data_IF_194131240579
#
_entry.id   IF_194131240579
#
_cell.length_a   1.000
_cell.length_b   1.000
_cell.length_c   1.000
_cell.angle_alpha   90.00
_cell.angle_beta   90.00
_cell.angle_gamma   90.00
#
_symmetry.space_group_name_H-M   'P 1'
#
loop_
_entity.id
_entity.type
_entity.pdbx_description
1 polymer ?
#
# COMPACT_ATOMS: atom_id res chain seq x y z
N UNK A 1 5.32 15.66 10.59
CA UNK A 1 5.67 14.43 10.15
C UNK A 1 6.31 14.09 9.01
N UNK A 2 5.71 15.37 7.97
CA UNK A 2 6.42 14.69 6.10
C UNK A 2 8.23 15.92 6.89
N UNK A 3 8.58 16.59 6.86
CA UNK A 3 9.85 17.18 7.43
C UNK A 3 10.88 16.07 7.89
N UNK A 4 10.21 15.38 8.65
CA UNK A 4 11.55 14.21 9.43
C UNK A 4 11.48 13.61 7.91
N UNK A 5 10.43 13.06 7.10
CA UNK A 5 11.23 12.05 6.14
C UNK A 5 11.75 12.64 5.00
N UNK A 6 11.38 14.00 4.88
CA UNK A 6 11.87 14.56 3.93
C UNK A 6 13.61 14.95 4.52
N UNK A 7 13.99 15.23 5.78
CA UNK A 7 15.28 14.91 6.43
C UNK A 7 16.17 14.06 5.91
N UNK A 8 15.53 12.85 6.49
CA UNK A 8 15.97 11.43 5.72
C UNK A 8 16.04 10.94 4.35
N UNK A 9 15.39 11.72 3.66
CA UNK A 9 15.47 11.43 2.02
C UNK A 9 17.09 12.09 1.73
N UNK A 10 16.67 13.69 2.15
CA UNK A 10 17.60 14.84 2.01
C UNK A 10 19.09 14.53 2.48
N UNK A 11 18.87 14.15 3.58
CA UNK A 11 20.99 13.54 3.96
C UNK A 11 21.06 12.22 3.10
N UNK A 12 20.19 11.34 2.65
CA UNK A 12 20.94 9.98 2.06
C UNK A 12 21.76 10.65 1.11
N UNK A 13 22.16 11.88 0.64
CA UNK A 13 22.99 12.54 -0.40
C UNK A 13 24.26 13.20 0.31
N UNK A 14 24.14 13.62 1.81
CA UNK A 14 25.21 13.97 2.58
C UNK A 14 26.04 13.27 3.77
N UNK A 15 26.89 12.96 3.79
CA UNK A 15 27.93 12.29 4.78
C UNK A 15 27.67 12.87 5.80
N UNK A 16 27.07 13.58 6.53
CA UNK A 16 27.23 14.53 7.86
C UNK A 16 26.79 13.75 8.88
N UNK A 17 28.05 13.65 10.04
CA UNK A 17 27.87 12.59 11.40
C UNK A 17 27.11 13.37 12.17
N UNK A 18 27.22 14.56 12.26
CA UNK A 18 25.92 15.46 13.51
C UNK A 18 25.09 15.45 13.01
N UNK A 19 24.52 15.85 11.88
CA UNK A 19 22.96 15.89 11.51
C UNK A 19 22.05 14.69 11.49
N UNK A 20 23.14 13.50 11.05
CA UNK A 20 22.43 12.15 11.48
C UNK A 20 22.14 11.87 12.72
N UNK A 21 22.94 12.38 13.22
CA UNK A 21 22.48 12.15 14.97
C UNK A 21 21.13 12.79 15.69
N UNK A 22 21.04 13.95 15.50
CA UNK A 22 20.19 15.03 15.83
C UNK A 22 18.53 14.24 14.92
N UNK A 23 18.70 13.74 13.76
CA UNK A 23 17.14 12.92 13.46
C UNK A 23 16.92 12.01 14.08
N UNK A 24 18.19 11.54 14.04
CA UNK A 24 17.74 10.18 15.19
C UNK A 24 17.23 9.88 16.53
N UNK A 25 17.56 11.67 17.09
CA UNK A 25 17.00 11.55 18.40
C UNK A 25 15.88 11.86 18.17
N UNK A 26 15.27 12.76 17.06
CA UNK A 26 14.21 13.57 16.41
C UNK A 26 13.16 12.45 16.20
N UNK A 27 13.28 11.50 15.61
CA UNK A 27 12.69 10.03 15.24
C UNK A 27 12.45 9.15 16.66
N UNK A 28 13.20 9.09 17.25
CA UNK A 28 13.01 8.82 18.86
C UNK A 28 12.21 9.48 19.65
N UNK A 29 12.02 10.61 19.77
CA UNK A 29 11.09 11.66 20.51
C UNK A 29 9.38 11.33 19.51
N UNK A 30 9.63 11.18 18.23
CA UNK A 30 8.37 11.36 17.62
C UNK A 30 7.26 10.15 17.58
N UNK A 31 9.15 8.81 17.65
CA UNK A 31 7.97 7.19 18.08
C UNK A 31 7.52 7.24 19.10
N UNK A 32 7.82 7.75 20.28
CA UNK A 32 7.58 7.79 21.68
C UNK A 32 6.01 8.66 21.69
N UNK A 33 6.02 9.64 21.47
CA UNK A 33 4.97 10.60 21.32
C UNK A 33 3.47 9.64 20.47
N UNK A 34 4.12 9.48 18.97
CA UNK A 34 3.12 9.01 17.82
C UNK A 34 2.69 7.36 18.62
N UNK A 35 3.72 6.48 19.75
CA UNK A 35 2.70 5.54 20.46
C UNK A 35 2.02 5.79 21.90
N UNK A 36 1.98 7.19 22.02
CA UNK A 36 1.41 7.27 23.12
C UNK A 36 0.09 7.92 22.74
N UNK A 37 0.10 8.55 21.57
CA UNK A 37 -1.04 9.18 20.86
C UNK A 37 -1.93 8.10 20.31
N UNK A 38 -1.13 6.81 19.60
CA UNK A 38 -2.11 5.95 19.26
C UNK A 38 -2.41 5.15 20.54
N UNK A 39 -2.05 4.48 21.18
CA UNK A 39 -2.57 4.07 22.58
C UNK A 39 -3.37 4.72 23.07
N UNK A 40 -3.63 6.43 22.98
CA UNK A 40 -4.61 6.93 23.81
C UNK A 40 -5.87 7.36 23.20
N UNK A 41 -5.83 7.18 21.92
CA UNK A 41 -7.19 7.67 21.01
C UNK A 41 -7.72 6.74 20.16
N UNK A 42 -6.83 5.41 20.31
CA UNK A 42 -7.40 4.04 19.07
C UNK A 42 -8.51 3.65 19.46
N UNK A 43 -8.51 3.26 20.88
CA UNK A 43 -9.83 2.97 21.18
C UNK A 43 -10.67 4.17 21.08
N UNK A 44 -10.40 4.96 21.67
CA UNK A 44 -11.89 5.87 21.09
C UNK A 44 -12.13 6.16 19.71
N UNK A 45 -11.65 5.94 18.77
CA UNK A 45 -11.81 5.85 17.29
C UNK A 45 -12.58 4.62 17.34
N UNK A 46 -12.24 3.27 17.72
CA UNK A 46 -13.18 2.16 17.74
C UNK A 46 -14.63 2.20 18.17
N UNK A 47 -14.42 3.54 18.88
CA UNK A 47 -16.11 3.63 19.09
C UNK A 47 -16.74 4.76 18.68
N UNK A 48 -16.06 5.87 17.85
CA UNK A 48 -16.88 6.97 17.36
C UNK A 48 -16.85 6.91 15.93
N UNK A 49 -17.65 7.92 15.05
CA UNK A 49 -17.60 8.04 13.91
C UNK A 49 -16.29 9.29 13.45
N UNK A 50 -16.20 9.99 14.50
CA UNK A 50 -15.25 11.26 14.34
C UNK A 50 -13.23 10.38 14.81
N UNK A 51 -13.14 9.98 13.54
CA UNK A 51 -12.00 8.96 13.67
C UNK A 51 -11.24 9.55 12.49
N UNK A 52 -9.83 9.61 12.39
CA UNK A 52 -9.36 9.03 10.67
C UNK A 52 -9.42 8.06 10.33
N UNK A 53 -9.16 8.57 8.88
CA UNK A 53 -9.49 7.66 7.68
C UNK A 53 -8.31 6.70 8.23
N UNK A 54 -9.05 5.29 7.92
CA UNK A 54 -8.24 4.08 8.35
C UNK A 54 -8.26 2.57 7.14
N UNK A 55 -7.88 1.71 6.86
CA UNK A 55 -7.75 0.77 6.12
C UNK A 55 -9.00 0.56 5.35
N UNK A 56 -10.24 -0.16 6.68
CA UNK A 56 -11.53 -0.34 5.98
C UNK A 56 -12.58 1.03 5.26
N UNK A 57 -11.49 2.56 5.37
CA UNK A 57 -12.91 3.80 5.02
C UNK A 57 -11.65 4.12 3.08
N UNK A 58 -10.56 3.27 3.20
CA UNK A 58 -9.91 3.86 1.85
C UNK A 58 -11.04 3.65 0.37
N UNK A 59 -11.74 2.38 0.32
CA UNK A 59 -13.36 2.95 -1.01
C UNK A 59 -13.59 3.78 -0.39
N UNK A 60 -14.26 3.80 0.79
CA UNK A 60 -15.73 4.84 0.27
C UNK A 60 -14.77 6.61 0.77
N UNK A 61 -13.39 6.28 0.76
CA UNK A 61 -13.04 8.11 1.11
C UNK A 61 -12.64 8.67 -0.20
N UNK A 62 -12.05 7.34 -1.16
CA UNK A 62 -11.43 7.73 -2.15
C UNK A 62 -11.86 7.15 -4.03
N UNK A 63 -12.62 6.03 -3.79
CA UNK A 63 -12.59 5.18 -4.64
C UNK A 63 -14.69 5.18 -5.34
N UNK A 64 -15.28 5.27 -4.21
CA UNK A 64 -16.72 4.71 -4.32
C UNK A 64 -17.27 6.34 -5.17
N UNK A 65 -17.01 7.42 -5.24
CA UNK A 65 -17.37 8.56 -5.55
C UNK A 65 -16.87 8.23 -7.41
N UNK A 66 -15.85 8.23 -7.89
CA UNK A 66 -15.71 7.94 -9.02
C UNK A 66 -15.91 6.92 -9.66
N UNK A 67 -16.41 5.67 -9.11
CA UNK A 67 -17.04 4.56 -9.69
C UNK A 67 -18.38 5.05 -9.93
N UNK A 68 -19.17 6.09 -8.91
CA UNK A 68 -20.15 6.61 -9.03
C UNK A 68 -20.80 7.37 -10.65
N UNK A 69 -20.04 8.18 -10.45
CA UNK A 69 -19.44 8.89 -11.93
C UNK A 69 -19.31 8.23 -12.93
N UNK A 70 -18.93 6.91 -13.07
CA UNK A 70 -18.28 5.93 -14.01
C UNK A 70 -16.98 6.70 -14.38
N UNK A 71 -16.00 7.20 -13.78
CA UNK A 71 -14.77 7.17 -14.09
C UNK A 71 -14.32 5.80 -14.13
N UNK A 72 -13.38 5.32 -14.76
CA UNK A 72 -12.55 4.27 -14.46
C UNK A 72 -11.38 4.91 -13.79
N UNK A 73 -11.09 3.69 -12.57
CA UNK A 73 -10.69 3.35 -11.54
C UNK A 73 -9.09 2.20 -11.78
N UNK A 74 -7.93 2.80 -11.51
CA UNK A 74 -6.53 2.16 -11.47
C UNK A 74 -6.08 1.93 -9.68
N UNK A 75 -5.91 1.23 -9.57
CA UNK A 75 -5.84 1.30 -7.65
C UNK A 75 -4.59 0.27 -7.56
N UNK A 76 -3.20 1.14 -7.61
CA UNK A 76 -2.25 0.08 -7.21
C UNK A 76 -2.10 0.25 -5.83
N UNK A 77 -1.39 -1.11 -5.10
CA UNK A 77 -1.57 -1.32 -3.63
C UNK A 77 -0.14 -2.26 -3.37
N UNK A 78 0.78 -1.43 -2.75
CA UNK A 78 2.46 -1.58 -2.77
C UNK A 78 2.35 -2.04 -1.50
N UNK A 79 3.02 -3.39 -1.05
CA UNK A 79 2.50 -4.27 0.08
C UNK A 79 4.11 -3.79 0.61
N UNK A 80 3.80 -3.42 1.91
CA UNK A 80 4.86 -2.70 2.71
C UNK A 80 5.82 -2.00 2.65
N UNK A 81 5.08 -0.60 1.47
CA UNK A 81 5.80 0.13 1.26
C UNK A 81 5.76 1.79 2.44
N UNK A 82 6.41 2.31 2.57
CA UNK A 82 7.03 3.05 3.82
C UNK A 82 6.28 4.71 3.31
N UNK A 83 6.35 5.27 3.58
CA UNK A 83 6.16 6.78 3.63
C UNK A 83 7.12 7.75 3.04
N UNK A 84 8.57 7.02 3.67
CA UNK A 84 9.59 7.31 3.48
C UNK A 84 10.24 6.93 2.24
N UNK A 85 10.05 5.63 1.41
CA UNK A 85 9.89 4.61 0.04
C UNK A 85 9.15 5.43 -0.87
N UNK A 86 8.19 6.05 -0.66
CA UNK A 86 7.47 6.47 -1.66
C UNK A 86 8.00 7.62 -1.63
N UNK A 87 7.72 8.76 -0.80
CA UNK A 87 8.59 10.08 -1.09
C UNK A 87 9.87 10.12 -2.03
N UNK A 88 10.50 8.85 -1.53
CA UNK A 88 12.04 8.64 -2.67
C UNK A 88 11.71 8.53 -4.41
N UNK A 89 10.58 7.65 -4.17
CA UNK A 89 10.24 7.36 -5.42
C UNK A 89 9.33 7.89 -6.56
N UNK A 90 8.59 9.31 -5.29
CA UNK A 90 7.70 10.41 -6.00
C UNK A 90 8.60 10.66 -7.20
N UNK A 91 9.93 11.05 -7.11
CA UNK A 91 10.84 11.86 -8.00
C UNK A 91 10.54 11.11 -9.61
N UNK A 92 10.35 9.58 -9.27
CA UNK A 92 10.50 8.86 -10.67
C UNK A 92 8.66 9.22 -10.96
N UNK A 93 8.12 8.50 -10.46
CA UNK A 93 6.49 8.70 -10.51
C UNK A 93 6.06 10.60 -11.01
N UNK A 94 6.97 11.35 -10.53
CA UNK A 94 6.25 12.74 -10.82
C UNK A 94 6.41 12.84 -12.55
N UNK A 95 7.22 12.04 -13.01
CA UNK A 95 7.59 11.94 -14.80
C UNK A 95 6.38 11.74 -15.18
N UNK A 96 5.66 10.92 -14.69
CA UNK A 96 4.21 10.26 -15.32
C UNK A 96 2.99 10.76 -14.95
N UNK A 97 3.23 11.20 -13.41
CA UNK A 97 1.58 12.03 -12.88
C UNK A 97 1.89 13.15 -12.02
N UNK A 98 0.69 13.51 -12.40
CA UNK A 98 0.79 14.74 -11.15
C UNK A 98 0.60 13.92 -9.73
N UNK A 99 1.34 14.26 -9.18
CA UNK A 99 1.05 13.40 -7.36
C UNK A 99 0.69 14.52 -5.98
N UNK A 100 -1.04 13.63 -5.61
CA UNK A 100 -1.25 14.02 -4.60
C UNK A 100 -1.07 13.00 -3.78
N UNK A 101 -0.91 13.33 -2.12
CA UNK A 101 -0.21 12.70 -1.23
C UNK A 101 -1.10 12.81 0.38
N UNK A 102 -1.82 11.77 -0.02
CA UNK A 102 -2.88 12.35 1.54
C UNK A 102 -1.86 10.68 2.30
N UNK A 103 -2.83 10.89 3.39
CA UNK A 103 -1.79 10.03 4.77
C UNK A 103 -3.26 9.79 5.40
N UNK A 104 -3.55 8.01 5.54
CA UNK A 104 -4.71 7.77 6.46
C UNK A 104 -3.88 6.67 7.74
N UNK A 105 -4.38 6.27 8.96
CA UNK A 105 -4.16 5.28 9.86
C UNK A 105 -4.51 4.33 8.95
N UNK A 106 -3.33 2.91 9.01
CA UNK A 106 -3.59 1.99 8.94
C UNK A 106 -4.36 0.99 10.54
N UNK A 107 -4.64 0.49 10.49
CA UNK A 107 -5.17 -0.59 11.91
C UNK A 107 -4.09 -1.16 12.47
N UNK A 108 -4.76 -1.34 13.77
CA UNK A 108 -4.35 -2.62 14.79
C UNK A 108 -4.85 -4.17 14.73
N UNK A 109 -4.13 -4.81 14.28
CA UNK A 109 -2.82 -4.92 13.89
C UNK A 109 -2.40 -4.34 12.29
N UNK A 110 -1.30 -3.86 12.29
CA UNK A 110 -1.32 -3.24 11.10
C UNK A 110 -0.50 -4.05 9.90
N UNK A 111 -0.33 -5.33 10.54
CA UNK A 111 -0.17 -6.47 9.24
C UNK A 111 -0.65 -6.90 8.18
N UNK A 112 -0.03 -7.11 7.28
CA UNK A 112 -0.80 -7.31 5.88
C UNK A 112 -2.32 -7.65 6.15
N UNK A 113 -2.18 -8.93 6.32
CA UNK A 113 -3.42 -9.89 6.07
C UNK A 113 -4.83 -9.20 6.98
N UNK A 114 -4.28 -8.12 7.90
CA UNK A 114 -5.50 -7.20 8.66
C UNK A 114 -5.70 -6.34 7.74
N UNK A 115 -4.86 -5.30 7.69
CA UNK A 115 -4.97 -4.15 6.83
C UNK A 115 -5.18 -4.38 5.56
N UNK A 116 -4.86 -5.48 4.60
CA UNK A 116 -5.41 -5.25 2.83
C UNK A 116 -6.55 -5.75 2.85
N UNK A 117 -6.95 -7.05 4.00
CA UNK A 117 -8.50 -7.67 3.91
C UNK A 117 -9.62 -6.28 4.48
N UNK A 118 -8.90 -5.72 5.25
CA UNK A 118 -10.04 -4.22 5.88
C UNK A 118 -10.03 -3.43 4.47
N UNK A 119 -8.94 -3.19 3.82
CA UNK A 119 -9.15 -2.40 2.03
C UNK A 119 -10.58 -2.51 1.52
N UNK A 120 -10.33 -4.10 1.09
CA UNK A 120 -11.21 -4.92 -0.11
C UNK A 120 -12.02 -5.12 0.51
N UNK A 121 -12.58 -5.40 1.80
CA UNK A 121 -13.60 -5.85 2.46
C UNK A 121 -14.68 -4.32 2.80
N UNK A 122 -13.84 -3.26 2.96
CA UNK A 122 -14.81 -1.86 3.69
C UNK A 122 -14.90 -2.46 4.98
N UNK A 123 -14.58 -3.77 5.83
CA UNK A 123 -14.85 -3.78 7.57
C UNK A 123 -13.34 -3.58 8.11
N UNK A 124 -13.48 -3.22 9.14
CA UNK A 124 -12.76 -3.53 10.39
C UNK A 124 -12.16 -5.33 10.74
N UNK A 125 -11.08 -5.86 11.40
CA UNK A 125 -10.99 -7.17 11.16
C UNK A 125 -12.07 -7.98 12.21
N UNK A 126 -12.61 -7.55 12.90
CA UNK A 126 -13.67 -7.95 13.93
C UNK A 126 -14.62 -8.23 13.43
N UNK A 127 -14.93 -6.85 12.61
CA UNK A 127 -16.79 -7.34 11.74
C UNK A 127 -16.48 -8.34 10.35
N UNK A 128 -15.15 -8.23 9.86
CA UNK A 128 -14.93 -9.60 8.71
C UNK A 128 -14.91 -10.78 9.36
N UNK A 129 -14.83 -11.49 10.66
CA UNK A 129 -14.55 -12.33 11.15
C UNK A 129 -16.01 -12.70 11.94
N UNK A 130 -16.94 -11.84 11.79
CA UNK A 130 -18.66 -11.41 11.90
C UNK A 130 -19.19 -11.62 10.84
N UNK A 131 -18.67 -11.55 9.86
CA UNK A 131 -19.63 -11.46 8.43
C UNK A 131 -19.31 -12.70 7.93
N UNK A 132 -18.04 -13.27 7.34
CA UNK A 132 -17.80 -13.97 7.29
C UNK A 132 -16.80 -15.42 7.70
N UNK A 133 -17.65 -15.97 8.91
CA UNK A 133 -16.63 -16.76 9.72
C UNK A 133 -15.93 -17.71 9.16
N UNK A 134 -16.86 -18.43 8.22
CA UNK A 134 -16.23 -19.44 7.67
C UNK A 134 -14.58 -19.14 6.49
N UNK A 135 -15.09 -18.30 5.90
CA UNK A 135 -13.69 -17.42 5.39
C UNK A 135 -12.57 -17.08 6.29
N UNK A 136 -12.91 -16.21 7.10
CA UNK A 136 -11.97 -16.17 8.24
C UNK A 136 -11.27 -17.20 8.93
N UNK A 137 -12.24 -18.49 9.04
CA UNK A 137 -11.14 -19.65 9.75
C UNK A 137 -10.70 -20.33 8.69
N UNK A 138 -10.89 -19.87 7.28
CA UNK A 138 -9.67 -20.61 6.25
C UNK A 138 -8.50 -19.78 5.77
N UNK A 139 -8.59 -18.75 6.33
CA UNK A 139 -7.69 -17.55 5.98
C UNK A 139 -6.59 -17.62 7.15
N UNK A 140 -7.07 -17.98 8.10
CA UNK A 140 -6.11 -18.73 9.42
C UNK A 140 -5.46 -19.89 9.06
N UNK A 141 -5.29 -20.59 8.61
CA UNK A 141 -5.13 -22.35 8.29
C UNK A 141 -3.66 -22.53 7.80
N UNK A 142 -2.91 -21.05 7.04
CA UNK A 142 -1.57 -21.52 6.26
C UNK A 142 -1.23 -19.89 6.22
N UNK A 143 0.31 -19.49 6.83
CA UNK A 143 0.43 -18.17 6.00
C UNK A 143 0.09 -17.49 4.75
N UNK A 144 -0.42 -18.27 3.63
CA UNK A 144 0.22 -18.03 2.20
C UNK A 144 -1.43 -17.99 2.38
N UNK A 145 -2.43 -18.65 2.79
CA UNK A 145 -3.80 -18.43 2.38
C UNK A 145 -4.31 -17.16 3.09
N UNK A 146 -4.09 -16.12 4.14
CA UNK A 146 -4.42 -15.06 4.68
C UNK A 146 -4.68 -14.19 3.49
N UNK A 147 -4.87 -13.52 2.48
CA UNK A 147 -5.20 -12.98 1.97
C UNK A 147 -5.93 -13.37 0.56
N UNK A 148 -6.38 -14.74 0.42
CA UNK A 148 -6.89 -15.27 -0.83
C UNK A 148 -8.02 -14.92 -1.54
N UNK A 149 -8.88 -13.71 -0.32
CA UNK A 149 -10.05 -13.67 -0.40
C UNK A 149 -10.04 -12.73 -0.81
N UNK A 150 -9.09 -11.49 -1.43
CA UNK A 150 -9.10 -9.95 -1.12
C UNK A 150 -10.29 -9.85 -2.78
N UNK A 151 -9.82 -10.39 -3.47
CA UNK A 151 -10.84 -10.25 -4.61
C UNK A 151 -12.44 -10.31 -4.17
N UNK A 152 -13.15 -11.24 -3.49
CA UNK A 152 -14.12 -11.73 -3.51
C UNK A 152 -14.97 -10.53 -2.21
N UNK A 153 -13.66 -10.40 -1.08
CA UNK A 153 -14.54 -8.93 -0.58
C UNK A 153 -14.49 -7.75 -1.30
N UNK A 154 -13.73 -7.69 -1.88
CA UNK A 154 -13.91 -6.23 -3.01
C UNK A 154 -15.11 -6.60 -3.85
N UNK A 155 -15.33 -7.31 -4.56
CA UNK A 155 -16.71 -7.92 -5.09
C UNK A 155 -18.20 -7.71 -4.46
N UNK A 156 -17.78 -8.37 -2.95
CA UNK A 156 -19.06 -8.14 -2.24
C UNK A 156 -18.85 -6.68 -1.36
N UNK A 157 -17.89 -5.84 -1.35
CA UNK A 157 -18.05 -4.61 -1.12
C UNK A 157 -18.77 -3.87 -2.21
N UNK A 158 -18.39 -3.96 -3.51
CA UNK A 158 -19.17 -2.85 -4.27
C UNK A 158 -20.46 -3.43 -4.61
N UNK A 159 -21.19 -4.83 -4.24
CA UNK A 159 -22.15 -5.47 -4.49
C UNK A 159 -23.04 -4.40 -3.34
N UNK A 160 -22.23 -4.19 -1.91
CA UNK A 160 -23.17 -3.86 -0.93
C UNK A 160 -23.43 -2.14 -0.73
N UNK A 161 -22.77 -1.68 -2.01
CA UNK A 161 -22.71 -0.35 -2.30
C UNK A 161 -23.91 -0.40 -3.69
N UNK A 162 -24.30 -1.20 -3.82
CA UNK A 162 -25.14 -1.09 -5.16
C UNK A 162 -24.28 -0.49 -6.73
N UNK A 163 -22.98 -1.37 -6.68
CA UNK A 163 -22.05 -1.04 -7.41
C UNK A 163 -21.66 -2.57 -8.37
N UNK A 164 -22.88 -3.36 -8.11
CA UNK A 164 -22.54 -4.42 -8.54
C UNK A 164 -22.58 -4.96 -9.87
N UNK A 165 -22.69 -3.82 -11.08
CA UNK A 165 -22.13 -3.69 -12.77
C UNK A 165 -20.81 -3.27 -12.50
N UNK A 166 -20.46 -2.66 -11.96
CA UNK A 166 -19.07 -2.62 -12.31
C UNK A 166 -18.37 -4.08 -12.87
N UNK A 167 -17.43 -3.42 -13.78
CA UNK A 167 -16.54 -4.93 -14.47
C UNK A 167 -14.98 -4.47 -13.00
N UNK A 168 -14.69 -5.67 -12.74
CA UNK A 168 -13.61 -5.82 -11.70
C UNK A 168 -12.32 -6.64 -12.17
N UNK A 169 -11.29 -6.16 -12.34
CA UNK A 169 -10.09 -6.80 -12.36
C UNK A 169 -8.80 -6.85 -11.31
N UNK A 170 -8.75 -8.02 -10.83
CA UNK A 170 -8.09 -7.80 -9.86
C UNK A 170 -6.85 -9.00 -9.89
N UNK A 171 -5.05 -8.24 -9.80
CA UNK A 171 -4.54 -8.76 -9.79
C UNK A 171 -3.25 -8.88 -8.91
N UNK A 172 -2.75 -10.16 -8.79
CA UNK A 172 -1.99 -9.91 -7.09
C UNK A 172 -0.52 -10.99 -7.62
N UNK A 173 0.80 -9.50 -7.67
CA UNK A 173 1.60 -10.02 -9.19
C UNK A 173 2.51 -10.47 -7.40
N UNK A 174 3.08 -11.58 -7.21
CA UNK A 174 4.32 -11.75 -6.45
C UNK A 174 5.65 -12.16 -6.70
N UNK A 175 5.91 -11.73 -7.45
CA UNK A 175 7.12 -12.40 -8.82
C UNK A 175 7.18 -11.47 -9.96
N UNK A 176 8.48 -11.13 -10.65
CA UNK A 176 8.97 -10.66 -12.05
C UNK A 176 8.42 -11.05 -13.02
N UNK A 177 8.38 -12.15 -13.14
CA UNK A 177 7.60 -12.70 -14.08
C UNK A 177 6.47 -13.06 -14.52
N UNK A 178 5.42 -12.66 -12.90
CA UNK A 178 4.16 -12.84 -13.01
C UNK A 178 3.87 -11.30 -13.54
N UNK A 179 4.40 -10.00 -13.03
CA UNK A 179 4.79 -8.71 -13.66
C UNK A 179 4.92 -8.41 -15.04
N UNK A 180 5.69 -9.32 -15.39
CA UNK A 180 5.67 -9.23 -16.77
C UNK A 180 4.50 -10.08 -17.57
N UNK A 181 4.18 -11.22 -17.56
CA UNK A 181 2.82 -11.51 -18.05
C UNK A 181 1.58 -10.59 -17.92
N UNK A 182 1.94 -10.02 -16.80
CA UNK A 182 0.01 -8.86 -16.53
C UNK A 182 0.81 -7.51 -17.47
N UNK A 183 2.08 -7.49 -17.90
CA UNK A 183 2.34 -6.32 -18.38
C UNK A 183 1.76 -6.63 -19.85
N UNK A 184 2.31 -7.76 -20.43
CA UNK A 184 1.71 -8.27 -21.57
C UNK A 184 0.34 -8.19 -22.25
N UNK A 185 -0.68 -8.20 -20.83
CA UNK A 185 -1.78 -8.27 -20.84
C UNK A 185 -2.69 -6.40 -20.68
N UNK A 186 -1.71 -5.80 -20.30
CA UNK A 186 -2.28 -4.71 -19.79
C UNK A 186 -3.36 -4.00 -20.30
N UNK A 187 -3.40 -3.70 -21.19
CA UNK A 187 -4.06 -3.00 -22.46
C UNK A 187 -5.16 -3.76 -22.58
N UNK A 188 -5.87 -4.85 -22.15
CA UNK A 188 -6.79 -5.99 -22.14
C UNK A 188 -7.64 -5.58 -21.16
N UNK A 189 -7.14 -4.42 -19.76
CA UNK A 189 -7.68 -3.92 -18.57
C UNK A 189 -7.96 -3.06 -18.72
N UNK A 190 -8.18 -2.36 -20.07
CA UNK A 190 -8.04 -0.43 -19.97
C UNK A 190 -9.91 0.18 -20.21
N UNK A 191 -10.34 -1.36 -20.56
CA UNK A 191 -12.10 -0.79 -20.56
C UNK A 191 -12.57 -1.39 -18.76
N UNK A 192 -11.76 -1.94 -18.06
CA UNK A 192 -12.57 -2.21 -16.76
C UNK A 192 -12.91 -1.36 -16.06
N UNK A 193 -13.92 -0.97 -15.49
CA UNK A 193 -14.38 0.34 -14.45
C UNK A 193 -13.41 -0.11 -13.33
N UNK A 194 -12.65 -1.29 -12.89
CA UNK A 194 -11.89 -0.53 -11.68
C UNK A 194 -10.67 -2.15 -11.88
N UNK A 195 -9.64 -1.56 -12.15
CA UNK A 195 -8.34 -2.27 -11.93
C UNK A 195 -7.57 -2.44 -10.84
N UNK A 196 -7.77 -3.34 -9.93
CA UNK A 196 -7.01 -3.30 -8.98
C UNK A 196 -5.59 -4.50 -9.62
N UNK A 197 -3.65 -3.85 -8.46
CA UNK A 197 -2.79 -4.12 -9.20
C UNK A 197 -2.22 -4.34 -7.44
N UNK A 198 -1.52 -5.64 -6.88
CA UNK A 198 -1.43 -5.66 -5.72
C UNK A 198 -0.22 -6.11 -5.85
N UNK A 199 0.94 -5.41 -5.77
CA UNK A 199 2.45 -5.74 -5.82
C UNK A 199 3.09 -5.89 -4.24
N UNK A 200 3.95 -6.86 -4.08
CA UNK A 200 4.32 -7.68 -2.91
C UNK A 200 5.73 -7.58 -2.58
N UNK A 201 6.41 -6.67 -3.71
CA UNK A 201 8.17 -7.11 -4.19
C UNK A 201 8.47 -6.41 -2.60
N UNK A 202 8.34 -5.36 -2.17
CA UNK A 202 8.94 -4.46 -1.41
C UNK A 202 8.46 -5.49 -0.08
N UNK A 203 7.87 -6.19 0.37
CA UNK A 203 7.51 -7.09 1.49
C UNK A 203 8.53 -8.40 1.79
N UNK A 204 8.38 -9.04 0.21
CA UNK A 204 9.06 -10.03 -0.40
C UNK A 204 10.72 -9.69 -0.18
N UNK A 205 11.32 -8.54 -0.39
CA UNK A 205 12.43 -7.91 -0.09
C UNK A 205 13.39 -7.48 1.26
N UNK A 206 11.77 -7.25 1.82
CA UNK A 206 12.20 -6.74 3.74
C UNK A 206 12.25 -8.48 4.30
N UNK A 207 11.70 -9.16 4.11
CA UNK A 207 11.35 -10.56 4.96
C UNK A 207 12.62 -11.28 4.16
N UNK A 208 13.18 -11.41 2.90
CA UNK A 208 14.63 -11.77 2.50
C UNK A 208 15.74 -10.81 2.76
N UNK A 209 15.74 -10.13 3.12
CA UNK A 209 16.76 -8.96 3.96
C UNK A 209 16.90 -9.61 5.21
N UNK A 210 15.84 -9.89 5.88
CA UNK A 210 15.68 -10.52 7.36
C UNK A 210 16.72 -11.93 7.53
N UNK A 211 16.58 -12.71 6.54
CA UNK A 211 17.06 -13.76 6.61
C UNK A 211 18.35 -14.21 5.69
N UNK A 212 18.62 -13.58 4.88
CA UNK A 212 19.79 -13.45 4.28
C UNK A 212 21.33 -12.45 4.46
N UNK A 213 22.14 -12.97 5.25
CA UNK A 213 23.37 -12.05 5.70
C UNK A 213 23.92 -11.19 4.35
N UNK A 214 23.84 -11.64 3.14
CA UNK A 214 24.47 -11.01 2.11
C UNK A 214 23.47 -9.61 1.70
N UNK A 215 22.02 -9.96 2.15
CA UNK A 215 21.21 -8.44 1.56
C UNK A 215 21.47 -8.00 2.70
N UNK A 216 21.75 -8.43 3.96
CA UNK A 216 21.69 -6.95 5.47
C UNK A 216 23.25 -6.56 5.58
N UNK A 217 23.89 -7.24 4.12
CA UNK A 217 25.20 -6.33 4.16
C UNK A 217 25.25 -5.09 2.43
N UNK A 218 24.48 -5.74 1.65
CA UNK A 218 24.10 -5.01 0.64
C UNK A 218 23.58 -4.03 1.24
N UNK A 219 22.20 -4.00 2.22
CA UNK A 219 21.66 -3.46 2.36
C UNK A 219 21.49 -2.55 3.90
N UNK A 220 22.27 -2.28 4.32
CA UNK A 220 22.52 -2.12 6.03
C UNK A 220 21.44 -1.07 6.85
N UNK A 221 21.01 -0.22 6.20
CA UNK A 221 20.49 1.17 6.51
C UNK A 221 19.34 0.96 5.71
N UNK A 222 18.52 2.56 6.15
CA UNK A 222 17.25 2.73 5.47
C UNK A 222 17.12 3.32 4.28
N UNK A 223 18.45 4.16 4.39
CA UNK A 223 19.13 4.77 2.84
C UNK A 223 19.46 3.59 1.91
N UNK A 224 20.09 2.76 1.86
CA UNK A 224 20.56 1.21 0.69
C UNK A 224 19.13 0.84 0.65
N UNK A 225 18.22 0.68 2.00
CA UNK A 225 17.07 -0.05 1.00
C UNK A 225 15.83 0.72 0.33
N UNK A 226 16.06 2.45 0.69
CA UNK A 226 15.34 3.29 -0.47
C UNK A 226 15.66 3.44 -1.75
N UNK A 227 16.92 3.35 -1.61
CA UNK A 227 18.12 3.34 -2.89
C UNK A 227 18.11 1.98 -3.88
N UNK A 228 17.64 0.99 -3.42
CA UNK A 228 17.18 -0.29 -3.93
C UNK A 228 15.88 -0.48 -4.27
N UNK A 229 14.67 0.37 -3.18
CA UNK A 229 13.08 -0.04 -4.05
C UNK A 229 13.43 1.33 -5.21
N UNK A 230 14.23 2.08 -5.37
CA UNK A 230 14.30 2.99 -6.16
C UNK A 230 14.57 2.89 -7.74
N UNK A 231 15.95 1.94 -7.11
CA UNK A 231 16.37 1.03 -8.30
C UNK A 231 15.55 -0.07 -8.93
N UNK A 232 14.82 -0.67 -8.18
CA UNK A 232 14.07 -1.56 -8.38
C UNK A 232 12.71 -1.05 -9.55
N UNK A 233 12.70 -0.02 -8.78
CA UNK A 233 11.19 0.56 -9.55
C UNK A 233 11.77 1.09 -11.03
N UNK A 234 12.74 1.44 -11.17
CA UNK A 234 13.14 1.72 -12.78
C UNK A 234 13.35 0.57 -13.79
N UNK A 235 13.89 -0.12 -13.47
CA UNK A 235 14.00 -1.58 -14.35
C UNK A 235 12.89 -2.60 -13.89
N UNK A 236 11.44 -2.03 -13.10
CA UNK A 236 10.60 -3.30 -12.76
C UNK A 236 9.47 -3.22 -13.89
N UNK A 237 8.62 -4.18 -14.47
CA UNK A 237 7.75 -4.37 -15.50
C UNK A 237 6.76 -3.54 -14.39
N UNK A 238 6.99 -3.15 -13.16
CA UNK A 238 5.85 -1.63 -12.57
C UNK A 238 5.71 -0.20 -13.40
N UNK A 239 7.18 -0.26 -13.36
CA UNK A 239 7.28 1.60 -14.22
C UNK A 239 6.56 1.18 -15.79
N UNK A 240 6.75 0.21 -16.81
CA UNK A 240 6.57 0.31 -18.08
C UNK A 240 4.92 0.27 -17.90
N UNK A 241 4.54 -0.45 -16.79
CA UNK A 241 2.95 -0.65 -16.22
C UNK A 241 2.06 0.54 -16.24
N UNK A 242 2.90 1.30 -15.52
CA UNK A 242 2.68 2.60 -15.28
C UNK A 242 2.84 4.13 -16.20
N UNK A 243 3.65 3.43 -16.66
CA UNK A 243 3.65 4.26 -18.29
C UNK A 243 2.41 4.27 -19.19
N UNK A 244 2.28 2.60 -19.67
CA UNK A 244 0.66 2.35 -19.94
C UNK A 244 -0.51 3.33 -19.73
N UNK A 245 -0.32 2.87 -18.12
CA UNK A 245 -1.61 3.61 -17.91
C UNK A 245 -2.01 5.01 -17.63
N UNK A 246 -0.47 5.25 -17.78
CA UNK A 246 -0.40 6.92 -18.02
C UNK A 246 -1.20 7.20 -18.97
N UNK A 247 -1.28 6.76 -20.08
CA UNK A 247 -2.26 6.99 -20.96
C UNK A 247 -3.35 7.07 -21.03
N UNK A 248 -4.08 6.54 -19.93
CA UNK A 248 -5.29 5.77 -20.19
C UNK A 248 -6.65 6.71 -19.75
N UNK A 249 -6.26 8.00 -19.28
CA UNK A 249 -6.66 8.85 -18.74
C UNK A 249 -7.82 8.79 -17.65
N UNK A 250 -7.69 7.49 -16.68
CA UNK A 250 -8.37 6.82 -15.42
C UNK A 250 -7.94 7.59 -14.17
N UNK A 251 -8.63 7.14 -13.25
CA UNK A 251 -8.23 7.81 -11.73
C UNK A 251 -7.78 6.74 -11.33
N UNK A 252 -6.30 7.50 -10.89
CA UNK A 252 -4.77 6.57 -10.39
C UNK A 252 -4.82 6.65 -9.08
N UNK A 253 -5.17 5.42 -7.99
CA UNK A 253 -4.58 5.38 -6.91
C UNK A 253 -4.06 4.42 -6.17
#
# INVERSE_FOLDING_TARGET
MNDLTDWSINFDDFDDQGLGQLLNEQWADANSRFTQFISNHYPLWMNSKDRPVMSPDVFSQYIDEHLLNNDKVVLILLDCLRSDQLKAMSKQLSNLFHLETEYYLSILPTATPYSRNSIFSGLFPSELQNVYPDLWNKMWQDEKSMNRYESFFLEDYLKRKGLESKSIQYHKVLSHNEGNKFLNKIKDYKDVDILVIVVNFIDILGHTRSDSKILQEMLPDESAYRKAICSWLNDAWLMEGLEEISSWNHKIF
#
